data_IF_268160294890
#
_entry.id   IF_268160294890
#
_cell.length_a   1.000
_cell.length_b   1.000
_cell.length_c   1.000
_cell.angle_alpha   90.00
_cell.angle_beta   90.00
_cell.angle_gamma   90.00
#
_symmetry.space_group_name_H-M   'P 1'
#
loop_
_entity.id
_entity.type
_entity.pdbx_description
1 polymer ?
#
# COMPACT_ATOMS: atom_id res chain seq x y z
N UNK A 1 -15.32 -9.51 -18.64
CA UNK A 1 -13.73 -8.96 -17.78
C UNK A 1 -14.42 -8.60 -16.38
N UNK A 2 -14.54 -9.26 -15.24
CA UNK A 2 -14.40 -8.67 -13.85
C UNK A 2 -13.95 -7.69 -13.55
N UNK A 3 -14.42 -6.39 -13.42
CA UNK A 3 -13.71 -5.41 -12.47
C UNK A 3 -15.00 -5.08 -11.06
N UNK A 4 -13.79 -4.90 -10.13
CA UNK A 4 -14.48 -4.38 -8.56
C UNK A 4 -14.14 -2.74 -8.89
N UNK A 5 -15.63 -1.98 -8.54
CA UNK A 5 -15.69 -0.56 -8.56
C UNK A 5 -15.86 -0.25 -6.72
N UNK A 6 -14.51 0.29 -6.58
CA UNK A 6 -14.22 0.43 -5.16
C UNK A 6 -15.05 1.85 -4.58
N UNK A 7 -16.17 2.42 -4.83
CA UNK A 7 -16.45 3.68 -4.15
C UNK A 7 -16.69 3.87 -2.95
N UNK A 8 -15.57 4.74 -2.77
CA UNK A 8 -15.46 4.67 -1.15
C UNK A 8 -15.33 6.57 -1.62
N UNK A 9 -17.05 7.44 -1.59
CA UNK A 9 -17.03 8.49 -1.38
C UNK A 9 -16.46 9.11 -0.14
N UNK A 10 -15.74 9.85 -0.03
CA UNK A 10 -15.46 10.63 1.36
C UNK A 10 -14.47 9.59 2.44
N UNK A 11 -13.85 8.59 1.96
CA UNK A 11 -12.89 7.52 2.58
C UNK A 11 -11.16 8.63 2.44
N UNK A 12 -10.66 8.75 3.74
CA UNK A 12 -9.79 8.69 3.75
C UNK A 12 -8.67 7.87 2.51
N UNK A 13 -7.21 8.60 2.19
CA UNK A 13 -6.22 7.69 1.19
C UNK A 13 -6.29 6.36 1.70
N UNK A 14 -5.72 6.55 3.07
CA UNK A 14 -5.50 5.25 3.89
C UNK A 14 -6.38 3.77 3.80
N UNK A 15 -7.66 4.27 3.98
CA UNK A 15 -8.71 3.53 3.80
C UNK A 15 -9.01 2.81 2.75
N UNK A 16 -8.86 3.67 1.59
CA UNK A 16 -8.42 2.78 0.16
C UNK A 16 -7.53 2.01 0.10
N UNK A 17 -5.90 2.38 0.14
CA UNK A 17 -5.04 1.89 0.46
C UNK A 17 -5.39 0.42 0.90
N UNK A 18 -5.67 0.40 2.18
CA UNK A 18 -5.95 -1.02 3.23
C UNK A 18 -6.50 -1.66 2.17
N UNK A 19 -8.21 -1.13 1.87
CA UNK A 19 -9.45 -1.75 0.74
C UNK A 19 -8.69 -2.36 -0.39
N UNK A 20 -7.99 -1.97 -1.19
CA UNK A 20 -7.40 -2.52 -2.18
C UNK A 20 -6.06 -3.34 -2.18
N UNK A 21 -5.40 -3.08 -1.32
CA UNK A 21 -4.37 -3.95 -1.00
C UNK A 21 -5.50 -5.42 -0.37
N UNK A 22 -5.94 -5.10 0.66
CA UNK A 22 -7.33 -6.59 0.53
C UNK A 22 -7.72 -7.51 -0.38
N UNK A 23 -8.61 -6.54 -1.32
CA UNK A 23 -9.08 -7.27 -2.23
C UNK A 23 -8.04 -7.54 -3.64
N UNK A 24 -6.78 -7.10 -3.91
CA UNK A 24 -5.64 -7.26 -4.32
C UNK A 24 -5.30 -9.11 -3.97
N UNK A 25 -4.90 -8.55 -2.65
CA UNK A 25 -4.53 -10.25 -2.02
C UNK A 25 -5.38 -11.26 -2.02
N UNK A 26 -6.50 -10.86 -2.06
CA UNK A 26 -7.66 -12.00 -2.15
C UNK A 26 -7.71 -12.55 -3.75
N UNK A 27 -7.49 -11.75 -5.06
CA UNK A 27 -7.76 -11.93 -5.86
C UNK A 27 -6.14 -13.21 -6.29
N UNK A 28 -5.29 -12.47 -6.07
CA UNK A 28 -4.14 -13.02 -6.19
C UNK A 28 -4.62 -14.60 -5.52
N UNK A 29 -4.65 -14.87 -4.39
CA UNK A 29 -5.12 -15.95 -4.11
C UNK A 29 -6.04 -16.89 -4.95
N UNK A 30 -7.29 -16.36 -5.39
CA UNK A 30 -8.33 -16.72 -6.61
C UNK A 30 -7.11 -17.47 -7.47
N UNK A 31 -6.74 -16.22 -8.07
CA UNK A 31 -5.68 -16.31 -9.64
C UNK A 31 -4.82 -17.67 -9.20
N UNK A 32 -3.91 -17.96 -8.14
CA UNK A 32 -3.25 -18.97 -7.50
C UNK A 32 -4.00 -20.32 -7.83
N UNK A 33 -5.55 -20.11 -8.09
CA UNK A 33 -6.19 -21.61 -7.73
C UNK A 33 -6.65 -22.12 -9.22
N UNK A 34 -6.93 -20.91 -9.66
CA UNK A 34 -7.65 -20.91 -10.89
C UNK A 34 -6.80 -20.41 -11.95
N UNK A 35 -5.51 -21.02 -12.59
CA UNK A 35 -4.95 -21.14 -13.50
C UNK A 35 -5.45 -20.78 -15.13
N UNK A 36 -6.65 -21.01 -15.50
CA UNK A 36 -7.48 -20.38 -16.48
C UNK A 36 -7.86 -18.83 -17.03
N UNK A 37 -7.81 -18.39 -15.34
CA UNK A 37 -7.85 -16.95 -15.17
C UNK A 37 -6.35 -16.07 -15.60
N UNK A 38 -6.03 -15.10 -16.01
CA UNK A 38 -5.42 -14.02 -15.90
C UNK A 38 -5.42 -12.51 -15.63
N UNK A 39 -4.79 -11.87 -14.92
CA UNK A 39 -4.90 -10.41 -15.01
C UNK A 39 -4.65 -9.84 -16.40
N UNK A 40 -5.53 -8.80 -16.41
CA UNK A 40 -6.09 -8.47 -17.78
C UNK A 40 -4.61 -6.82 -16.93
N UNK A 41 -4.69 -6.90 -15.88
CA UNK A 41 -3.83 -5.37 -15.80
C UNK A 41 -2.07 -5.90 -15.68
N UNK A 42 -1.07 -5.14 -16.16
CA UNK A 42 0.45 -5.03 -16.13
C UNK A 42 0.84 -4.86 -14.66
N UNK A 43 1.90 -4.60 -14.08
CA UNK A 43 2.59 -4.66 -13.17
C UNK A 43 2.61 -5.70 -11.60
N UNK A 44 3.58 -5.70 -11.07
CA UNK A 44 3.33 -5.94 -9.47
C UNK A 44 3.34 -4.99 -8.67
N UNK A 45 2.78 -5.60 -7.88
CA UNK A 45 2.25 -4.48 -6.51
C UNK A 45 3.24 -5.49 -5.32
N UNK A 46 3.84 -4.28 -4.69
CA UNK A 46 4.67 -4.72 -3.55
C UNK A 46 3.77 -3.92 -2.36
N UNK A 47 3.62 -4.61 -1.19
CA UNK A 47 2.97 -3.88 -0.15
C UNK A 47 4.17 -4.23 0.93
N UNK A 48 3.88 -3.67 1.82
CA UNK A 48 5.12 -3.69 3.13
C UNK A 48 4.30 -3.50 4.59
N UNK A 49 2.87 -4.28 4.21
CA UNK A 49 1.78 -3.82 5.54
C UNK A 49 0.85 -5.48 5.05
N UNK A 50 0.35 -6.07 6.07
CA UNK A 50 -0.53 -7.29 5.84
C UNK A 50 -2.28 -5.91 5.85
N UNK A 51 -3.12 -6.12 5.07
CA UNK A 51 -3.98 -5.51 5.02
C UNK A 51 -4.97 -5.95 5.94
N UNK A 52 -5.74 -4.99 6.70
CA UNK A 52 -7.10 -5.86 7.57
C UNK A 52 -8.18 -4.81 7.23
N UNK A 53 -9.36 -5.32 6.71
CA UNK A 53 -10.50 -4.75 6.42
C UNK A 53 -10.90 -3.91 7.97
N UNK A 54 -11.05 -4.86 8.76
CA UNK A 54 -11.65 -4.51 10.22
C UNK A 54 -10.51 -3.68 11.12
N UNK A 55 -9.39 -2.66 10.13
CA UNK A 55 -8.63 -1.80 10.98
C UNK A 55 -9.24 -0.49 10.17
N UNK A 56 -9.56 -0.75 9.37
CA UNK A 56 -10.16 0.83 8.50
C UNK A 56 -11.71 1.36 9.18
N UNK A 57 -12.07 1.94 8.46
CA UNK A 57 -13.13 2.34 8.76
C UNK A 57 -14.88 1.22 8.11
N UNK A 58 -15.35 1.15 9.58
CA UNK A 58 -16.36 0.43 9.33
C UNK A 58 -17.62 0.46 10.10
N UNK A 59 -18.81 0.00 9.89
CA UNK A 59 -20.07 -0.37 10.30
C UNK A 59 -20.35 -1.62 10.75
N UNK A 60 -19.50 -2.70 10.85
CA UNK A 60 -20.12 -3.78 10.44
C UNK A 60 -19.64 -4.55 9.14
N UNK A 61 -19.35 -5.74 8.87
CA UNK A 61 -19.70 -6.08 7.46
C UNK A 61 -20.78 -7.09 7.31
N UNK A 62 -21.53 -7.66 6.40
CA UNK A 62 -22.46 -8.02 5.90
C UNK A 62 -22.23 -8.50 4.82
N UNK A 63 -23.14 -9.69 3.92
CA UNK A 63 -22.74 -10.24 2.93
C UNK A 63 -23.77 -10.15 1.77
N UNK A 64 -24.83 -8.77 2.55
CA UNK A 64 -25.98 -7.86 1.93
C UNK A 64 -27.03 -8.92 1.57
N UNK A 65 -26.78 -9.84 0.07
CA UNK A 65 -27.93 -10.50 -0.31
C UNK A 65 -27.87 -11.50 -0.83
N UNK A 66 -26.18 -11.95 -0.96
CA UNK A 66 -25.50 -12.71 -1.52
C UNK A 66 -26.13 -14.35 -1.13
N UNK A 67 -26.21 -14.53 -0.06
CA UNK A 67 -26.48 -15.90 0.59
C UNK A 67 -28.09 -15.92 0.91
N UNK A 68 -28.97 -14.99 0.68
CA UNK A 68 -30.22 -14.58 0.25
C UNK A 68 -30.82 -13.88 1.49
N UNK A 69 -31.93 -13.58 2.05
CA UNK A 69 -32.30 -12.21 2.66
C UNK A 69 -31.96 -12.21 3.88
N UNK A 70 -31.70 -11.34 4.76
CA UNK A 70 -31.21 -11.07 5.83
C UNK A 70 -31.91 -9.84 6.28
N UNK A 71 -32.48 -10.12 7.81
CA UNK A 71 -33.74 -8.97 8.16
C UNK A 71 -32.62 -7.93 9.03
N UNK A 72 -31.48 -8.29 9.27
CA UNK A 72 -30.63 -7.43 10.26
C UNK A 72 -29.62 -7.05 9.68
N UNK A 73 -29.43 -6.70 7.97
CA UNK A 73 -28.29 -6.08 7.59
C UNK A 73 -27.88 -4.70 8.16
N UNK A 74 -28.19 -3.81 8.93
CA UNK A 74 -28.40 -2.53 8.98
C UNK A 74 -27.51 -2.29 10.37
N UNK A 75 -26.83 -0.98 10.73
CA UNK A 75 -25.95 -1.15 11.86
C UNK A 75 -27.31 0.53 12.40
N UNK A 76 -28.28 -0.25 13.52
CA UNK A 76 -28.95 0.58 14.05
C UNK A 76 -28.12 1.37 15.10
N UNK A 77 -27.27 0.89 15.90
CA UNK A 77 -26.33 1.84 17.32
C UNK A 77 -25.58 3.04 16.76
N UNK A 78 -25.10 3.22 15.26
CA UNK A 78 -24.25 3.94 15.29
C UNK A 78 -23.73 4.52 13.83
N UNK A 79 -23.64 5.51 13.41
CA UNK A 79 -23.36 5.78 11.67
C UNK A 79 -22.00 6.16 12.14
N UNK A 80 -20.80 5.83 13.01
CA UNK A 80 -20.05 5.86 12.91
C UNK A 80 -19.40 4.91 12.97
N UNK A 81 -18.20 4.55 12.72
CA UNK A 81 -17.03 3.28 12.59
C UNK A 81 -17.04 2.91 14.00
N UNK A 82 -17.37 1.92 14.18
CA UNK A 82 -17.10 0.84 15.36
C UNK A 82 -15.46 0.33 15.60
N UNK A 83 -14.70 0.25 14.13
CA UNK A 83 -13.61 -0.64 14.37
C UNK A 83 -13.76 -2.26 14.16
N UNK A 84 -12.56 -2.70 15.25
CA UNK A 84 -12.45 -4.12 15.80
C UNK A 84 -12.41 -4.83 17.04
N UNK A 85 -13.55 -5.20 17.09
CA UNK A 85 -13.09 -5.70 18.71
C UNK A 85 -11.98 -6.11 19.27
N UNK A 86 -11.52 -5.56 20.31
CA UNK A 86 -10.52 -5.70 20.99
C UNK A 86 -10.53 -6.41 22.03
N UNK A 87 -11.84 -6.70 22.87
CA UNK A 87 -11.80 -7.36 24.09
C UNK A 87 -12.88 -6.68 24.77
N UNK A 88 -12.80 -6.77 26.47
CA UNK A 88 -13.76 -6.37 27.48
C UNK A 88 -12.98 -6.07 28.60
N UNK A 89 -13.23 -5.22 28.98
CA UNK A 89 -12.92 -4.21 30.24
C UNK A 89 -13.39 -5.20 31.29
N UNK A 90 -12.47 -5.89 31.80
CA UNK A 90 -11.79 -6.55 32.86
C UNK A 90 -11.40 -5.86 34.48
N UNK A 91 -11.16 -4.88 34.08
CA UNK A 91 -10.81 -4.18 35.95
C UNK A 91 -10.21 -2.30 35.48
N UNK A 92 -10.81 -1.79 36.22
CA UNK A 92 -10.71 -0.55 36.43
C UNK A 92 -10.33 0.06 37.65
N UNK A 93 -9.26 0.82 37.36
CA UNK A 93 -8.55 0.81 38.75
C UNK A 93 -8.26 2.69 38.96
N UNK A 94 -8.76 3.55 39.49
CA UNK A 94 -8.67 5.01 39.06
C UNK A 94 -8.88 5.64 37.81
N UNK A 95 -7.53 6.10 37.09
CA UNK A 95 -7.90 6.61 35.81
C UNK A 95 -7.07 5.86 34.78
N UNK A 96 -7.15 4.05 35.14
CA UNK A 96 -6.59 3.27 33.99
C UNK A 96 -7.66 1.85 34.10
N UNK A 97 -7.73 0.97 33.21
CA UNK A 97 -8.10 0.26 32.79
C UNK A 97 -7.09 -1.07 32.54
N UNK A 98 -8.13 -2.00 32.74
CA UNK A 98 -7.26 -3.53 31.85
C UNK A 98 -8.55 -3.98 31.10
N UNK A 99 -8.37 -4.52 29.30
CA UNK A 99 -8.66 -5.05 28.44
C UNK A 99 -8.31 -6.82 28.65
N UNK A 100 -9.96 -7.80 28.36
CA UNK A 100 -9.43 -8.94 28.63
C UNK A 100 -9.55 -9.03 26.99
N UNK A 101 -8.18 -9.92 26.53
CA UNK A 101 -8.24 -10.46 24.89
C UNK A 101 -6.38 -10.20 24.67
N UNK A 102 -6.57 -10.84 23.13
CA UNK A 102 -4.83 -10.82 23.14
C UNK A 102 -4.71 -9.46 22.42
N UNK A 103 -5.23 -8.51 22.00
CA UNK A 103 -4.83 -7.47 21.23
C UNK A 103 -4.23 -6.91 22.01
N UNK A 104 -2.96 -5.96 20.90
CA UNK A 104 -1.83 -4.99 21.40
C UNK A 104 -2.16 -3.85 21.25
N UNK A 105 -1.73 -2.92 22.75
CA UNK A 105 -2.17 -1.63 22.67
C UNK A 105 -1.32 -0.62 22.03
N UNK A 106 -1.82 0.16 21.89
CA UNK A 106 -0.63 1.79 21.41
C UNK A 106 -0.78 2.94 21.93
N UNK A 107 0.18 4.01 22.58
CA UNK A 107 0.03 5.23 22.47
C UNK A 107 -0.83 5.77 21.20
N UNK A 108 -1.70 6.27 21.76
CA UNK A 108 -2.42 7.49 20.78
C UNK A 108 -3.83 6.26 20.07
N UNK A 109 -4.05 4.83 20.28
CA UNK A 109 -5.13 3.92 19.59
C UNK A 109 -6.31 4.93 20.22
N UNK A 110 -7.42 4.74 19.22
CA UNK A 110 -8.65 5.22 19.34
C UNK A 110 -9.39 4.08 19.85
N UNK A 111 -10.15 4.19 21.30
CA UNK A 111 -11.39 3.08 21.34
C UNK A 111 -13.00 3.93 21.41
N UNK A 112 -13.81 3.04 21.29
CA UNK A 112 -14.66 2.95 21.27
C UNK A 112 -15.70 1.97 21.94
N UNK A 113 -16.81 2.30 22.63
CA UNK A 113 -17.95 1.18 23.39
C UNK A 113 -18.74 1.71 23.32
N UNK A 114 -20.12 0.81 22.65
CA UNK A 114 -21.54 1.54 23.30
C UNK A 114 -22.32 1.46 24.93
N UNK A 115 -22.58 2.54 25.45
CA UNK A 115 -23.30 2.24 26.54
C UNK A 115 -24.59 1.55 26.87
N UNK A 116 -25.09 2.05 28.22
CA UNK A 116 -26.38 1.56 28.48
C UNK A 116 -27.67 2.12 27.81
N UNK A 117 -26.95 3.28 27.34
CA UNK A 117 -28.06 4.19 26.65
C UNK A 117 -27.74 3.83 25.03
N UNK A 118 -27.33 3.09 24.91
CA UNK A 118 -26.98 2.82 23.13
C UNK A 118 -26.09 3.92 22.70
N UNK A 119 -25.98 4.53 23.08
CA UNK A 119 -24.98 5.60 22.70
C UNK A 119 -23.39 5.23 22.42
N UNK A 120 -22.58 5.68 21.01
CA UNK A 120 -21.11 5.83 20.72
C UNK A 120 -20.52 6.42 21.97
N UNK A 121 -19.84 6.00 22.38
CA UNK A 121 -18.69 6.89 23.28
C UNK A 121 -17.55 6.20 22.89
N UNK A 122 -16.44 7.66 22.37
CA UNK A 122 -14.97 7.38 21.93
C UNK A 122 -14.17 8.04 23.32
N UNK A 123 -12.82 7.54 23.14
CA UNK A 123 -11.78 8.24 23.86
C UNK A 123 -10.48 7.73 23.47
N UNK A 124 -9.42 8.36 23.49
CA UNK A 124 -8.25 8.27 23.16
C UNK A 124 -7.55 7.88 24.26
N UNK A 125 -6.47 6.92 23.99
CA UNK A 125 -5.19 5.92 24.74
C UNK A 125 -4.48 6.88 24.87
N UNK A 126 -4.20 7.42 25.97
CA UNK A 126 -2.42 8.14 25.96
C UNK A 126 -1.46 7.59 26.43
N UNK A 127 -1.62 6.99 27.39
CA UNK A 127 -0.41 5.74 27.49
C UNK A 127 -0.45 4.22 27.84
N UNK A 128 -0.03 3.05 27.75
CA UNK A 128 0.02 1.91 27.89
C UNK A 128 1.19 1.63 28.58
N UNK A 129 0.87 0.92 29.65
CA UNK A 129 1.86 0.50 30.23
C UNK A 129 1.81 -1.09 30.74
N UNK A 130 2.11 -2.28 30.37
CA UNK A 130 2.26 -2.99 30.36
C UNK A 130 0.67 -3.89 30.14
N UNK A 131 -0.20 -3.90 30.73
CA UNK A 131 -1.30 -4.22 29.99
C UNK A 131 -2.66 -3.47 30.50
N UNK A 132 -2.10 -2.47 31.20
CA UNK A 132 -3.03 -1.15 32.00
C UNK A 132 -3.13 0.28 30.35
N UNK A 133 -4.52 0.13 30.40
CA UNK A 133 -5.02 1.35 29.33
C UNK A 133 -4.84 2.79 30.35
N UNK A 134 -4.86 4.31 29.76
CA UNK A 134 -4.54 4.93 30.57
C UNK A 134 -5.22 6.64 29.63
N UNK A 135 -6.57 6.66 29.16
CA UNK A 135 -7.23 7.34 28.40
C UNK A 135 -6.72 8.72 28.75
N UNK A 136 -7.06 10.06 28.50
CA UNK A 136 -6.76 10.92 28.78
C UNK A 136 -7.97 11.37 29.47
N UNK A 137 -9.15 10.93 29.64
CA UNK A 137 -9.80 11.24 31.01
C UNK A 137 -10.61 10.17 30.42
N UNK A 138 -11.20 9.56 32.12
CA UNK A 138 -11.33 8.55 32.06
C UNK A 138 -12.90 8.32 31.61
N UNK A 139 -13.46 7.89 31.02
CA UNK A 139 -15.19 7.79 29.94
C UNK A 139 -15.51 7.32 31.48
N UNK A 140 -16.92 8.39 31.46
CA UNK A 140 -18.07 7.78 32.76
C UNK A 140 -18.41 6.73 33.10
N UNK A 141 -19.40 6.13 31.69
CA UNK A 141 -20.03 5.42 31.36
C UNK A 141 -19.65 3.52 31.16
N UNK A 142 -17.91 3.76 31.42
CA UNK A 142 -17.10 2.34 31.13
C UNK A 142 -16.92 1.81 32.28
N UNK A 143 -17.32 0.48 32.61
CA UNK A 143 -17.47 -0.41 33.80
C UNK A 143 -16.90 -1.83 33.22
N UNK A 144 -16.58 -2.44 34.24
CA UNK A 144 -16.37 -3.80 33.92
C UNK A 144 -16.90 -4.38 33.44
N UNK A 145 -16.88 -5.70 31.81
CA UNK A 145 -17.55 -5.95 31.21
C UNK A 145 -17.90 -4.87 30.05
N UNK A 146 -17.44 -3.78 30.00
CA UNK A 146 -18.24 -3.07 28.33
C UNK A 146 -17.24 -3.98 27.63
N UNK A 147 -17.23 -4.06 26.13
CA UNK A 147 -17.09 -4.43 24.94
C UNK A 147 -16.69 -3.01 24.48
N UNK A 148 -15.08 -2.99 24.15
CA UNK A 148 -14.51 -2.65 23.67
C UNK A 148 -13.98 -2.75 21.73
N UNK A 149 -14.25 -1.99 21.40
CA UNK A 149 -13.49 -1.64 20.16
C UNK A 149 -12.51 -0.76 19.58
N UNK A 150 -11.69 -0.84 18.97
CA UNK A 150 -10.96 -0.05 18.44
C UNK A 150 -11.17 0.88 17.01
N UNK A 151 -11.10 2.05 17.02
CA UNK A 151 -11.79 2.58 16.09
C UNK A 151 -11.07 3.52 15.01
N UNK A 152 -9.55 3.14 15.57
CA UNK A 152 -8.30 4.25 14.98
C UNK A 152 -7.22 3.47 15.69
N UNK A 153 -6.36 2.58 14.91
CA UNK A 153 -5.33 2.16 15.11
C UNK A 153 -4.11 2.51 14.78
N UNK A 154 -3.37 3.30 15.61
CA UNK A 154 -2.42 4.29 15.66
C UNK A 154 -1.27 3.51 14.63
N UNK A 155 -0.76 2.46 15.31
CA UNK A 155 0.60 1.92 14.47
C UNK A 155 0.26 2.16 12.69
N UNK A 156 -1.34 1.38 13.00
CA UNK A 156 -1.75 1.00 11.09
C UNK A 156 -1.81 1.96 10.54
N UNK A 157 -2.58 3.02 10.99
CA UNK A 157 -2.56 4.41 10.47
C UNK A 157 -1.40 4.85 10.06
N UNK A 158 -0.24 4.70 10.79
CA UNK A 158 0.96 5.31 10.49
C UNK A 158 1.73 4.87 9.24
N UNK A 159 1.36 3.30 9.56
CA UNK A 159 2.06 2.62 8.35
C UNK A 159 1.45 2.79 7.02
N UNK A 160 -0.38 3.15 7.23
CA UNK A 160 -0.80 3.48 5.45
C UNK A 160 -0.03 4.81 5.11
N UNK A 161 0.40 5.55 6.42
CA UNK A 161 0.33 6.78 5.60
C UNK A 161 2.03 7.25 5.04
N UNK A 162 2.98 5.86 4.85
CA UNK A 162 4.04 6.14 4.35
C UNK A 162 3.79 4.98 2.89
N UNK A 163 4.79 5.41 2.39
CA UNK A 163 4.88 4.55 0.62
C UNK A 163 4.63 3.48 1.08
N UNK A 164 3.64 2.59 1.56
CA UNK A 164 3.47 1.20 1.83
C UNK A 164 3.21 0.19 0.91
N UNK A 165 2.49 1.21 -0.27
CA UNK A 165 2.12 -0.01 -1.39
C UNK A 165 2.92 0.84 -2.66
N UNK A 166 3.41 0.23 -3.22
CA UNK A 166 3.66 0.36 -4.83
C UNK A 166 3.71 -0.57 -5.68
N UNK A 167 2.87 -0.03 -7.21
CA UNK A 167 2.52 -0.88 -8.25
C UNK A 167 3.83 -0.27 -9.23
N UNK A 168 4.36 -1.63 -9.45
CA UNK A 168 5.49 -0.82 -10.48
C UNK A 168 5.12 -2.24 -11.62
N UNK A 169 5.70 -1.62 -13.23
CA UNK A 169 5.35 -2.23 -14.56
C UNK A 169 7.05 -2.47 -14.75
N UNK A 170 7.37 -3.82 -14.88
CA UNK A 170 8.33 -4.71 -15.33
C UNK A 170 8.89 -4.15 -16.92
N UNK A 171 9.86 -3.85 -17.06
CA UNK A 171 10.93 -3.18 -18.31
C UNK A 171 11.96 -3.88 -18.46
N UNK A 172 12.55 -4.63 -19.32
CA UNK A 172 13.79 -4.71 -20.05
C UNK A 172 14.53 -3.75 -20.57
N UNK A 173 15.61 -3.13 -20.39
CA UNK A 173 16.34 -2.17 -21.12
C UNK A 173 17.90 -2.74 -22.10
N UNK A 174 18.22 -2.22 -23.50
CA UNK A 174 19.42 -2.61 -23.96
C UNK A 174 19.68 -1.47 -24.39
N UNK A 175 21.33 -1.22 -23.88
CA UNK A 175 21.77 0.52 -24.61
C UNK A 175 23.03 -0.06 -25.29
N UNK A 176 22.98 0.18 -26.74
CA UNK A 176 23.83 -0.40 -27.76
C UNK A 176 24.55 0.62 -28.40
N UNK A 177 25.74 0.62 -29.02
CA UNK A 177 26.04 1.27 -29.64
C UNK A 177 25.94 1.13 -30.81
N UNK A 178 25.96 2.56 -32.16
CA UNK A 178 25.00 2.47 -33.31
C UNK A 178 26.32 3.29 -34.17
N UNK A 179 26.31 3.08 -35.49
CA UNK A 179 26.94 4.21 -36.13
C UNK A 179 27.53 5.43 -35.63
N UNK A 180 26.26 6.07 -35.34
CA UNK A 180 26.41 7.89 -35.29
C UNK A 180 26.72 7.78 -33.63
N UNK A 181 25.96 7.14 -32.79
CA UNK A 181 26.27 7.20 -31.61
C UNK A 181 25.43 6.33 -30.61
N UNK A 182 24.62 6.23 -29.92
CA UNK A 182 23.90 5.06 -29.17
C UNK A 182 22.48 4.72 -29.37
N UNK A 183 21.77 3.59 -28.80
CA UNK A 183 20.24 3.73 -28.93
C UNK A 183 20.26 2.89 -27.56
N UNK A 184 19.18 3.50 -26.86
CA UNK A 184 18.87 2.65 -25.94
C UNK A 184 17.59 2.14 -26.46
N UNK A 185 16.94 0.76 -25.65
CA UNK A 185 15.24 0.40 -26.40
C UNK A 185 14.95 -0.06 -24.93
N UNK A 186 13.85 0.21 -24.84
CA UNK A 186 12.90 0.10 -23.77
C UNK A 186 12.15 -1.07 -23.91
N UNK A 187 11.84 -2.47 -23.48
CA UNK A 187 10.76 -3.30 -23.86
C UNK A 187 10.01 -4.19 -22.62
N UNK A 188 8.52 -4.09 -22.60
CA UNK A 188 8.07 -4.95 -22.06
C UNK A 188 7.40 -6.28 -22.81
N UNK A 189 6.81 -6.68 -22.12
CA UNK A 189 6.23 -7.99 -23.46
C UNK A 189 4.93 -7.51 -24.52
N UNK A 190 4.35 -6.64 -24.24
CA UNK A 190 3.55 -5.46 -25.68
C UNK A 190 4.15 -4.95 -26.28
N UNK A 191 5.41 -3.96 -25.75
CA UNK A 191 5.51 -2.92 -25.89
C UNK A 191 7.28 -2.47 -26.32
N UNK A 192 7.92 -1.84 -27.60
CA UNK A 192 9.10 -2.09 -27.47
C UNK A 192 9.41 -0.46 -27.64
N UNK A 193 10.53 0.13 -27.38
CA UNK A 193 10.51 1.92 -28.18
C UNK A 193 12.11 1.95 -27.83
N UNK A 194 12.55 2.85 -29.21
CA UNK A 194 13.97 2.50 -28.98
C UNK A 194 13.77 4.62 -29.22
N UNK A 195 15.16 5.19 -28.51
CA UNK A 195 15.60 6.63 -28.98
C UNK A 195 17.03 6.16 -28.85
N UNK A 196 17.56 7.11 -29.79
CA UNK A 196 18.29 6.90 -30.44
C UNK A 196 19.68 8.57 -29.62
N UNK A 197 21.06 8.40 -29.53
CA UNK A 197 21.43 9.62 -29.18
C UNK A 197 22.68 10.03 -29.93
N UNK A 198 22.28 10.65 -30.91
CA UNK A 198 23.80 10.94 -31.62
C UNK A 198 24.94 11.70 -31.10
N UNK A 199 26.11 11.22 -30.77
CA UNK A 199 27.22 11.86 -30.48
C UNK A 199 28.20 11.29 -31.02
N UNK A 200 29.03 11.90 -30.85
CA UNK A 200 30.67 11.44 -30.99
C UNK A 200 31.50 10.80 -29.85
N UNK A 201 31.50 9.56 -30.56
CA UNK A 201 32.27 8.26 -29.58
C UNK A 201 33.25 9.09 -28.91
N UNK A 202 33.66 9.03 -27.97
CA UNK A 202 34.78 9.31 -26.85
C UNK A 202 35.17 8.34 -26.27
N UNK A 203 36.78 8.72 -26.01
CA UNK A 203 37.47 7.06 -24.76
C UNK A 203 37.43 7.85 -24.02
N UNK A 204 36.68 6.50 -22.84
CA UNK A 204 36.79 7.02 -21.31
C UNK A 204 38.20 6.42 -20.92
N UNK A 205 39.11 6.96 -19.85
CA UNK A 205 40.40 6.67 -18.79
C UNK A 205 39.91 5.55 -18.04
N UNK A 206 38.52 5.17 -17.54
CA UNK A 206 38.05 3.93 -16.57
C UNK A 206 36.92 3.55 -17.30
N UNK A 207 36.79 2.16 -16.79
CA UNK A 207 35.61 1.29 -17.50
C UNK A 207 34.50 2.30 -17.05
N UNK A 208 33.24 2.29 -17.88
CA UNK A 208 32.29 3.51 -17.66
C UNK A 208 30.70 2.52 -17.20
N UNK A 209 30.58 1.47 -17.95
CA UNK A 209 29.45 -0.13 -18.06
C UNK A 209 28.70 0.36 -16.78
N UNK A 210 29.06 0.16 -15.81
CA UNK A 210 28.47 0.60 -13.97
C UNK A 210 27.97 2.03 -14.15
N UNK A 211 28.68 3.26 -14.09
CA UNK A 211 28.00 4.37 -14.63
C UNK A 211 26.83 4.37 -15.36
N UNK A 212 27.07 3.93 -16.55
CA UNK A 212 25.93 3.83 -17.41
C UNK A 212 24.59 3.14 -17.04
N UNK A 213 25.17 2.54 -16.69
CA UNK A 213 24.19 1.45 -16.19
C UNK A 213 23.45 1.76 -14.63
N UNK A 214 23.77 2.64 -13.68
CA UNK A 214 23.58 2.95 -12.92
C UNK A 214 22.58 4.08 -13.04
N UNK A 215 22.75 5.22 -14.51
CA UNK A 215 22.12 6.55 -14.68
C UNK A 215 20.73 6.12 -15.58
N UNK A 216 21.01 4.56 -16.48
CA UNK A 216 20.05 4.41 -16.77
C UNK A 216 18.71 3.50 -16.11
N UNK A 217 19.38 2.97 -14.46
CA UNK A 217 18.49 2.10 -13.97
C UNK A 217 17.87 3.42 -12.95
N UNK A 218 17.86 4.61 -13.13
CA UNK A 218 16.97 5.99 -12.15
C UNK A 218 15.43 5.85 -12.51
N UNK A 219 14.77 5.06 -12.18
CA UNK A 219 13.36 5.48 -13.13
C UNK A 219 12.34 5.57 -11.80
N UNK A 220 13.20 6.01 -10.45
CA UNK A 220 11.90 5.68 -8.98
C UNK A 220 10.68 6.69 -9.33
N UNK A 221 10.64 7.99 -10.20
CA UNK A 221 9.37 8.40 -10.04
C UNK A 221 8.79 8.21 -11.70
N UNK A 222 8.89 7.14 -12.17
CA UNK A 222 8.17 6.56 -13.37
C UNK A 222 7.18 5.33 -12.69
N UNK A 223 6.06 4.89 -13.65
CA UNK A 223 5.54 3.48 -13.26
C UNK A 223 5.97 2.66 -13.05
N UNK A 224 7.91 2.14 -13.80
CA UNK A 224 8.24 1.31 -14.10
C UNK A 224 9.34 1.06 -13.36
N UNK A 225 9.94 -0.34 -13.77
CA UNK A 225 11.26 -0.96 -12.77
C UNK A 225 11.77 -1.77 -13.75
N UNK A 226 13.22 -1.37 -14.20
CA UNK A 226 13.75 -2.29 -14.65
C UNK A 226 14.56 -3.72 -14.48
N UNK A 227 14.06 -5.04 -14.55
CA UNK A 227 14.39 -6.28 -14.11
C UNK A 227 15.77 -6.52 -14.81
N UNK A 228 15.48 -6.14 -16.12
CA UNK A 228 17.11 -6.20 -16.81
C UNK A 228 17.53 -5.07 -17.33
N UNK A 229 19.30 -5.23 -17.54
CA UNK A 229 19.86 -4.00 -18.26
C UNK A 229 21.04 -4.80 -19.31
N UNK A 230 20.84 -4.84 -20.58
CA UNK A 230 22.17 -5.30 -21.34
C UNK A 230 22.91 -3.93 -21.75
N UNK A 231 24.42 -3.69 -21.60
CA UNK A 231 25.05 -2.96 -22.32
C UNK A 231 26.23 -3.64 -23.05
N UNK A 232 25.54 -2.88 -24.66
CA UNK A 232 26.21 -3.46 -25.70
C UNK A 232 27.72 -2.46 -26.04
N UNK A 233 27.86 -1.97 -25.11
CA UNK A 233 29.19 -1.19 -25.86
C UNK A 233 30.72 -0.90 -25.20
N UNK A 234 31.64 -0.96 -25.65
CA UNK A 234 33.07 -0.51 -25.03
C UNK A 234 32.98 -0.17 -23.85
N UNK A 235 34.04 -0.84 -22.83
CA UNK A 235 33.74 -0.38 -21.60
C UNK A 235 34.12 0.94 -21.21
N UNK A 236 35.15 1.55 -22.27
CA UNK A 236 35.88 2.44 -22.79
C UNK A 236 35.57 3.65 -22.80
N UNK A 237 34.20 3.73 -23.46
CA UNK A 237 33.19 4.66 -24.01
C UNK A 237 32.79 5.31 -22.92
N UNK A 238 33.28 7.33 -23.00
CA UNK A 238 32.32 8.01 -22.05
C UNK A 238 31.15 8.69 -22.43
N UNK A 239 30.37 8.59 -22.00
CA UNK A 239 29.19 9.30 -22.64
C UNK A 239 28.29 10.12 -20.86
N UNK A 240 28.79 11.22 -21.16
CA UNK A 240 27.89 12.69 -20.24
C UNK A 240 26.76 12.24 -19.40
N UNK A 241 26.64 12.26 -18.07
CA UNK A 241 25.56 12.19 -17.73
C UNK A 241 24.45 12.42 -17.56
N UNK A 242 24.42 13.85 -17.97
CA UNK A 242 23.18 14.75 -18.72
C UNK A 242 22.32 13.74 -19.35
N UNK A 243 23.34 13.35 -20.83
CA UNK A 243 23.17 12.72 -22.14
C UNK A 243 22.36 11.58 -21.59
N UNK A 244 22.74 10.86 -20.80
CA UNK A 244 21.99 9.42 -20.34
C UNK A 244 20.71 9.52 -19.84
N UNK A 245 20.84 10.59 -19.16
CA UNK A 245 19.81 11.13 -18.36
C UNK A 245 18.41 11.81 -19.27
N UNK A 246 19.13 12.36 -20.02
CA UNK A 246 17.53 12.84 -21.35
C UNK A 246 17.55 12.07 -22.37
N UNK A 247 18.25 11.17 -22.91
CA UNK A 247 18.27 9.80 -23.51
C UNK A 247 16.74 8.73 -22.52
N UNK A 248 17.44 8.41 -21.49
CA UNK A 248 16.10 7.40 -20.57
C UNK A 248 14.74 8.52 -20.63
N UNK A 249 15.16 9.64 -19.91
CA UNK A 249 13.84 10.77 -20.24
C UNK A 249 12.73 10.53 -21.16
N UNK A 250 13.78 10.61 -22.52
CA UNK A 250 13.24 10.43 -23.97
C UNK A 250 12.59 8.92 -24.02
N UNK A 251 13.32 7.95 -23.92
CA UNK A 251 12.65 6.60 -24.05
C UNK A 251 11.68 6.48 -23.62
N UNK A 252 11.18 7.08 -22.13
CA UNK A 252 10.24 6.23 -21.05
C UNK A 252 9.06 7.12 -21.26
N UNK A 253 9.26 8.82 -21.61
CA UNK A 253 7.83 9.57 -21.84
C UNK A 253 6.90 8.86 -23.77
N UNK A 254 8.03 8.64 -24.06
CA UNK A 254 7.66 7.46 -25.44
C UNK A 254 6.89 6.27 -24.95
N UNK A 255 7.48 5.71 -24.40
CA UNK A 255 7.35 4.07 -23.64
C UNK A 255 5.61 4.32 -22.80
N UNK A 256 5.66 5.53 -22.43
CA UNK A 256 4.08 5.65 -21.46
C UNK A 256 2.69 6.05 -22.12
#
# INVERSE_FOLDING_TARGET
MVGFVCTIVSSPARSVKNVTAAYHERLNEILARHPEYKRASHGRVKLTFTPSLSKSFNRGFTSYFLDGRVPDIQSFDTPKSMGEFVGTVKEIRGNSFNVSGLSRFVNGDGLCFINDRRELQGFRVNRVENNRLFPLRMPVDLHPGTRLYRNNDHEFELLLSKSSATRKIDVTMSFDETESGYALTVRNDEISVTEELNIEKQTAKIPQNENIKRQLLKLGNTPYECTDIEINTSEERFIPSGLLSELRRNVINRFS
#
